data_IF_344712186941
#
_entry.id   IF_344712186941
#
_cell.length_a   1.000
_cell.length_b   1.000
_cell.length_c   1.000
_cell.angle_alpha   90.00
_cell.angle_beta   90.00
_cell.angle_gamma   90.00
#
_symmetry.space_group_name_H-M   'P 1'
#
loop_
_entity.id
_entity.type
_entity.pdbx_description
1 polymer ?
#
# COMPACT_ATOMS: atom_id res chain seq x y z
N UNK A 1 -41.03 -22.22 -35.53
CA UNK A 1 -40.06 -21.09 -36.55
C UNK A 1 -39.44 -19.65 -35.69
N UNK A 2 -40.63 -19.34 -34.91
CA UNK A 2 -39.99 -17.70 -33.87
C UNK A 2 -39.90 -18.27 -32.80
N UNK A 3 -39.78 -19.58 -31.85
CA UNK A 3 -39.35 -19.56 -30.75
C UNK A 3 -38.27 -20.48 -31.11
N UNK A 4 -37.23 -20.78 -31.92
CA UNK A 4 -35.99 -21.32 -31.74
C UNK A 4 -34.94 -19.99 -32.65
N UNK A 5 -35.68 -18.52 -32.30
CA UNK A 5 -35.08 -17.71 -32.63
C UNK A 5 -34.30 -16.56 -31.37
N UNK A 6 -35.35 -17.27 -30.34
CA UNK A 6 -35.85 -16.50 -29.34
C UNK A 6 -34.71 -17.20 -28.20
N UNK A 7 -34.06 -18.49 -28.39
CA UNK A 7 -33.05 -19.04 -27.50
C UNK A 7 -32.02 -18.86 -27.66
N UNK A 8 -31.56 -18.73 -29.01
CA UNK A 8 -30.04 -18.42 -29.00
C UNK A 8 -29.85 -17.04 -28.67
N UNK A 9 -30.13 -16.42 -28.25
CA UNK A 9 -29.97 -14.73 -28.07
C UNK A 9 -30.05 -14.90 -26.44
N UNK A 10 -30.36 -16.12 -25.66
CA UNK A 10 -29.98 -16.37 -24.02
C UNK A 10 -28.92 -16.88 -23.58
N UNK A 11 -28.12 -17.84 -24.50
CA UNK A 11 -26.87 -18.67 -24.63
C UNK A 11 -25.89 -17.72 -24.72
N UNK A 12 -25.98 -16.19 -25.78
CA UNK A 12 -24.68 -15.37 -25.20
C UNK A 12 -24.58 -14.55 -24.21
N UNK A 13 -25.80 -14.65 -23.61
CA UNK A 13 -25.44 -13.59 -22.29
C UNK A 13 -25.12 -14.39 -21.39
N UNK A 14 -25.20 -15.53 -21.07
CA UNK A 14 -25.11 -16.50 -19.64
C UNK A 14 -23.14 -16.76 -19.63
N UNK A 15 -22.76 -16.30 -20.99
CA UNK A 15 -21.05 -16.66 -20.59
C UNK A 15 -20.22 -15.08 -20.41
N UNK A 16 -21.27 -14.12 -20.07
CA UNK A 16 -20.59 -12.98 -19.87
C UNK A 16 -20.45 -12.50 -18.01
N UNK A 17 -21.04 -13.24 -17.51
CA UNK A 17 -21.68 -13.01 -16.03
C UNK A 17 -20.71 -14.06 -15.00
N UNK A 18 -19.37 -15.08 -15.68
CA UNK A 18 -19.33 -16.00 -14.87
C UNK A 18 -17.46 -15.36 -14.60
N UNK A 19 -17.33 -14.13 -15.39
CA UNK A 19 -15.45 -13.55 -15.26
C UNK A 19 -15.93 -12.42 -14.05
N UNK A 20 -16.22 -12.98 -12.96
CA UNK A 20 -16.00 -12.01 -11.68
C UNK A 20 -15.59 -13.03 -10.43
N UNK A 21 -14.76 -13.06 -10.92
CA UNK A 21 -13.92 -13.56 -9.04
C UNK A 21 -13.06 -14.55 -9.04
N UNK A 22 -11.92 -14.79 -10.41
CA UNK A 22 -10.80 -15.25 -10.30
C UNK A 22 -10.33 -14.31 -9.36
N UNK A 23 -9.77 -15.26 -8.40
CA UNK A 23 -8.70 -14.43 -7.03
C UNK A 23 -7.63 -13.48 -7.65
N UNK A 24 -7.88 -12.44 -8.09
CA UNK A 24 -6.66 -11.20 -9.00
C UNK A 24 -5.74 -11.84 -8.28
N UNK A 25 -4.53 -12.42 -8.37
CA UNK A 25 -2.99 -12.32 -7.58
C UNK A 25 -2.47 -10.82 -7.31
N UNK A 26 -2.04 -10.33 -6.18
CA UNK A 26 -1.33 -8.89 -6.01
C UNK A 26 -0.63 -8.52 -7.57
N UNK A 27 -0.65 -7.59 -7.48
CA UNK A 27 0.42 -6.34 -8.41
C UNK A 27 1.63 -6.84 -8.58
N UNK A 28 2.33 -7.08 -7.40
CA UNK A 28 3.28 -7.27 -7.22
C UNK A 28 4.18 -8.74 -7.52
N UNK A 29 3.16 -9.79 -6.82
CA UNK A 29 3.42 -11.08 -7.60
C UNK A 29 3.17 -11.34 -9.10
N UNK A 30 2.08 -10.75 -9.48
CA UNK A 30 2.34 -10.74 -10.95
C UNK A 30 3.36 -10.22 -11.57
N UNK A 31 4.26 -8.89 -11.06
CA UNK A 31 5.54 -8.35 -11.39
C UNK A 31 6.44 -9.38 -11.11
N UNK A 32 6.84 -10.12 -10.06
CA UNK A 32 7.73 -10.98 -9.81
C UNK A 32 7.48 -12.19 -10.74
N UNK A 33 6.26 -12.93 -11.00
CA UNK A 33 6.20 -13.73 -12.34
C UNK A 33 6.65 -13.26 -13.74
N UNK A 34 6.93 -12.12 -14.34
CA UNK A 34 6.95 -11.51 -14.92
C UNK A 34 8.59 -11.48 -14.83
N UNK A 35 9.15 -10.96 -14.29
CA UNK A 35 10.47 -11.37 -13.96
C UNK A 35 11.43 -12.69 -14.03
N UNK A 36 10.43 -13.65 -13.69
CA UNK A 36 10.86 -15.19 -13.42
C UNK A 36 10.53 -15.28 -15.47
N UNK A 37 9.44 -15.25 -15.48
CA UNK A 37 9.09 -15.47 -16.94
C UNK A 37 10.32 -14.76 -18.07
N UNK A 38 10.45 -13.53 -18.10
CA UNK A 38 11.14 -12.86 -19.37
C UNK A 38 12.51 -12.18 -18.04
N UNK A 39 13.31 -12.65 -18.02
CA UNK A 39 14.62 -12.21 -17.11
C UNK A 39 15.04 -11.05 -17.94
N UNK A 40 15.26 -11.38 -18.96
CA UNK A 40 16.05 -10.18 -20.07
C UNK A 40 15.35 -9.04 -19.94
N UNK A 41 14.23 -8.89 -20.15
CA UNK A 41 13.10 -7.37 -19.88
C UNK A 41 12.93 -7.07 -18.19
N UNK A 42 12.82 -7.62 -17.62
CA UNK A 42 11.90 -7.56 -16.63
C UNK A 42 13.18 -8.03 -15.64
N UNK A 43 13.76 -6.79 -14.63
CA UNK A 43 14.36 -7.17 -13.49
C UNK A 43 14.33 -7.23 -12.13
N UNK A 44 13.80 -8.07 -11.53
CA UNK A 44 13.43 -8.38 -10.03
C UNK A 44 14.39 -7.75 -9.08
N UNK A 45 15.74 -8.23 -8.88
CA UNK A 45 16.83 -7.39 -8.14
C UNK A 45 17.96 -6.54 -8.87
N UNK A 46 17.89 -5.46 -8.84
CA UNK A 46 19.11 -4.23 -9.59
C UNK A 46 18.19 -3.15 -10.28
N UNK A 47 19.05 -2.10 -11.09
CA UNK A 47 19.02 -1.21 -12.04
C UNK A 47 17.59 -2.05 -13.24
N UNK A 48 16.60 -1.23 -13.11
CA UNK A 48 15.84 -1.85 -14.04
C UNK A 48 15.92 -1.07 -15.20
N UNK A 49 15.70 -2.15 -16.25
CA UNK A 49 15.99 -1.42 -17.69
C UNK A 49 14.90 -0.75 -18.06
N UNK A 50 14.79 0.16 -19.29
CA UNK A 50 13.97 0.74 -20.15
C UNK A 50 13.06 -0.41 -20.59
N UNK A 51 11.72 -0.25 -20.96
CA UNK A 51 11.26 -1.10 -21.66
C UNK A 51 10.53 -0.53 -22.89
N UNK A 52 10.66 -1.53 -23.66
CA UNK A 52 10.07 -0.68 -25.42
C UNK A 52 8.75 -0.41 -25.22
N UNK A 53 8.54 0.66 -26.18
CA UNK A 53 7.10 1.23 -25.84
C UNK A 53 6.04 0.00 -26.85
N UNK A 54 5.03 -0.28 -26.35
CA UNK A 54 4.20 -1.12 -26.79
C UNK A 54 4.09 -3.00 -26.64
N UNK A 55 5.20 -2.96 -25.51
CA UNK A 55 5.39 -3.89 -25.02
C UNK A 55 4.28 -4.89 -24.31
N UNK A 56 3.33 -4.10 -24.08
CA UNK A 56 2.44 -5.28 -23.77
C UNK A 56 1.57 -5.64 -24.51
N UNK A 57 1.32 -5.56 -25.97
CA UNK A 57 1.11 -5.96 -26.81
C UNK A 57 1.48 -7.58 -27.20
N UNK A 58 3.14 -7.40 -27.26
CA UNK A 58 4.40 -8.29 -27.17
C UNK A 58 3.49 -9.59 -25.85
N UNK A 59 3.71 -8.70 -24.86
CA UNK A 59 3.44 -9.42 -23.37
C UNK A 59 1.87 -10.16 -23.71
N UNK A 60 0.89 -9.44 -23.79
CA UNK A 60 -0.58 -9.96 -24.10
C UNK A 60 -1.01 -11.45 -24.96
N UNK A 61 0.30 -11.55 -26.24
CA UNK A 61 0.06 -12.50 -26.89
C UNK A 61 0.95 -13.47 -26.19
N UNK A 62 2.25 -13.40 -25.91
CA UNK A 62 3.51 -14.58 -25.28
C UNK A 62 2.24 -15.25 -23.87
N UNK A 63 1.56 -14.63 -23.54
CA UNK A 63 0.35 -14.98 -22.36
C UNK A 63 -0.67 -15.29 -22.37
N UNK A 64 -1.40 -15.16 -23.41
CA UNK A 64 -2.38 -15.74 -24.15
C UNK A 64 -3.14 -16.90 -23.54
N UNK A 65 -2.08 -17.82 -23.47
CA UNK A 65 -2.23 -19.47 -22.78
C UNK A 65 -2.26 -19.42 -21.41
N UNK A 66 -1.95 -18.59 -20.93
CA UNK A 66 -1.39 -18.25 -19.12
C UNK A 66 -2.71 -17.50 -18.86
N UNK A 67 -2.85 -18.61 -17.77
CA UNK A 67 -5.04 -18.01 -17.06
C UNK A 67 -4.39 -17.71 -15.75
N UNK A 68 -3.05 -17.09 -15.72
CA UNK A 68 -3.10 -16.61 -14.20
C UNK A 68 -2.89 -15.09 -14.27
N UNK A 69 -2.89 -14.93 -15.26
CA UNK A 69 -2.55 -13.34 -15.41
C UNK A 69 -3.71 -12.97 -16.61
N UNK A 70 -4.43 -11.46 -16.05
CA UNK A 70 -5.35 -10.92 -17.31
C UNK A 70 -4.85 -9.79 -17.93
N UNK A 71 -5.15 -9.78 -19.12
CA UNK A 71 -5.22 -8.26 -19.47
C UNK A 71 -5.02 -6.78 -19.11
N UNK A 72 -6.32 -6.68 -18.21
CA UNK A 72 -6.16 -5.63 -17.16
C UNK A 72 -5.39 -5.86 -16.10
N UNK A 73 -5.19 -6.75 -15.46
CA UNK A 73 -4.09 -7.01 -14.20
C UNK A 73 -2.32 -6.67 -14.67
N UNK A 74 -2.28 -7.49 -16.20
CA UNK A 74 -0.98 -6.80 -16.58
C UNK A 74 -0.69 -5.42 -17.05
N UNK A 75 -1.67 -5.12 -17.67
CA UNK A 75 -1.60 -3.19 -17.79
C UNK A 75 -1.31 -2.27 -16.53
N UNK A 76 -1.83 -2.90 -15.21
CA UNK A 76 -1.84 -2.53 -13.74
C UNK A 76 -0.41 -2.73 -13.02
N UNK A 77 -0.10 -3.86 -13.98
CA UNK A 77 1.57 -4.48 -13.22
C UNK A 77 2.56 -3.63 -14.35
N UNK A 78 2.39 -3.03 -15.48
CA UNK A 78 3.25 -2.39 -16.28
C UNK A 78 3.38 -1.14 -15.18
N UNK A 79 2.06 -0.68 -15.52
CA UNK A 79 2.00 1.03 -14.87
C UNK A 79 2.35 0.86 -13.51
N UNK A 80 2.59 -0.18 -12.98
CA UNK A 80 3.19 -0.04 -11.39
C UNK A 80 4.41 -0.21 -11.77
N UNK A 81 5.16 -1.35 -12.58
CA UNK A 81 6.92 -1.48 -12.63
C UNK A 81 7.48 -0.25 -13.30
N UNK A 82 6.80 0.28 -13.53
CA UNK A 82 7.43 1.63 -15.04
C UNK A 82 7.35 3.05 -13.97
N UNK A 83 6.08 2.91 -12.92
CA UNK A 83 6.55 4.04 -11.63
C UNK A 83 7.18 4.13 -10.42
N UNK A 84 7.55 2.74 -11.13
CA UNK A 84 8.86 2.34 -9.59
C UNK A 84 10.26 3.48 -9.43
N UNK A 85 10.56 3.83 -8.44
CA UNK A 85 11.47 4.58 -8.08
C UNK A 85 12.72 4.48 -9.04
N UNK A 86 13.24 2.67 -8.68
CA UNK A 86 14.31 1.83 -9.79
C UNK A 86 14.05 2.19 -11.18
N UNK A 87 12.89 2.25 -11.74
CA UNK A 87 12.23 2.70 -13.45
C UNK A 87 12.72 3.72 -13.35
N UNK A 88 12.41 4.29 -13.20
CA UNK A 88 11.99 5.93 -13.40
C UNK A 88 13.76 6.25 -13.01
N UNK A 89 14.66 6.24 -12.14
CA UNK A 89 16.23 6.28 -12.24
C UNK A 89 17.11 5.50 -13.14
N UNK A 90 16.35 4.38 -13.65
CA UNK A 90 17.23 4.23 -15.07
C UNK A 90 16.84 4.91 -16.39
N UNK A 91 15.60 5.29 -16.67
CA UNK A 91 15.02 6.28 -17.68
C UNK A 91 16.07 7.75 -17.77
N UNK A 92 17.22 7.00 -18.21
CA UNK A 92 18.31 8.31 -18.65
C UNK A 92 18.38 8.71 -20.07
N UNK A 93 18.80 9.93 -20.53
CA UNK A 93 18.75 10.19 -21.82
C UNK A 93 19.86 9.14 -22.52
N UNK A 94 19.41 8.88 -23.69
CA UNK A 94 20.39 7.83 -24.56
C UNK A 94 20.52 6.07 -24.41
N UNK A 95 19.66 5.52 -23.05
CA UNK A 95 19.34 4.97 -22.31
C UNK A 95 18.38 3.84 -23.37
N UNK A 96 19.13 2.71 -23.84
CA UNK A 96 18.79 1.29 -25.06
C UNK A 96 17.15 0.88 -23.77
N UNK A 97 15.90 0.87 -24.83
CA UNK A 97 14.82 0.11 -24.18
C UNK A 97 14.87 -1.64 -24.86
N UNK A 98 14.62 -2.20 -23.92
CA UNK A 98 14.58 -3.67 -24.05
C UNK A 98 13.31 -4.36 -24.55
N UNK A 99 13.05 -5.32 -25.55
CA UNK A 99 12.12 -5.92 -26.04
C UNK A 99 11.79 -6.87 -24.82
N UNK A 100 11.35 -8.42 -25.47
CA UNK A 100 10.42 -8.92 -24.85
C UNK A 100 11.63 -10.15 -24.35
N UNK A 101 12.63 -10.46 -25.71
CA UNK A 101 13.48 -11.23 -25.97
C UNK A 101 15.04 -10.81 -25.32
N UNK A 102 15.33 -9.73 -24.99
CA UNK A 102 15.95 -8.60 -24.60
C UNK A 102 16.98 -7.76 -25.86
N UNK A 103 16.44 -8.38 -27.20
CA UNK A 103 16.44 -7.21 -28.18
C UNK A 103 16.38 -5.61 -27.90
N UNK A 104 17.41 -5.12 -28.61
CA UNK A 104 16.94 -3.23 -28.76
C UNK A 104 16.12 -2.76 -29.59
N UNK A 105 15.19 -2.21 -28.48
CA UNK A 105 14.20 -2.05 -29.56
C UNK A 105 13.66 -0.02 -29.20
N UNK A 106 14.50 0.62 -29.58
CA UNK A 106 14.77 2.22 -29.83
C UNK A 106 15.40 2.33 -28.32
N UNK A 107 15.23 3.97 -28.54
CA UNK A 107 16.44 4.52 -27.29
C UNK A 107 15.40 5.79 -26.15
N UNK A 108 15.60 6.00 -24.92
CA UNK A 108 14.92 6.82 -24.48
C UNK A 108 15.53 8.17 -24.64
N UNK A 109 14.23 9.10 -25.33
CA UNK A 109 14.49 10.71 -25.56
C UNK A 109 14.75 11.30 -24.66
N UNK A 110 15.52 12.37 -24.60
CA UNK A 110 16.38 13.46 -23.76
C UNK A 110 14.74 13.95 -23.24
N UNK A 111 13.76 14.13 -23.65
CA UNK A 111 12.49 14.88 -23.34
C UNK A 111 11.83 13.49 -21.82
N UNK A 112 12.20 12.20 -22.38
CA UNK A 112 11.53 11.75 -21.50
C UNK A 112 11.97 11.30 -20.59
N UNK A 113 13.31 11.61 -20.28
CA UNK A 113 14.28 11.10 -19.43
C UNK A 113 14.38 12.49 -18.32
N UNK A 114 13.74 13.75 -18.88
CA UNK A 114 13.61 14.41 -18.13
C UNK A 114 12.22 14.32 -17.33
N UNK A 115 11.36 14.14 -18.02
CA UNK A 115 10.14 13.95 -17.52
C UNK A 115 9.94 12.86 -16.26
N UNK A 116 11.07 11.77 -16.20
CA UNK A 116 10.96 10.67 -15.19
C UNK A 116 11.91 11.13 -14.13
N UNK A 117 12.90 11.91 -14.56
CA UNK A 117 13.43 12.77 -13.41
C UNK A 117 12.91 13.42 -12.24
N UNK A 118 11.27 14.20 -12.95
CA UNK A 118 10.76 15.44 -12.61
C UNK A 118 10.14 14.49 -11.84
N UNK A 119 9.31 13.22 -12.31
CA UNK A 119 8.59 12.34 -11.71
C UNK A 119 8.95 11.82 -10.52
N UNK A 120 10.32 11.42 -10.41
CA UNK A 120 11.53 10.85 -9.41
C UNK A 120 11.35 11.94 -8.48
N UNK A 121 11.67 13.17 -8.48
CA UNK A 121 11.56 14.68 -7.83
C UNK A 121 9.90 14.78 -6.98
N UNK A 122 9.25 14.12 -7.43
CA UNK A 122 7.86 14.67 -7.00
C UNK A 122 7.58 13.45 -6.41
N UNK A 123 7.51 12.19 -6.35
CA UNK A 123 7.45 10.90 -5.89
C UNK A 123 8.30 10.86 -4.68
N UNK A 124 9.73 11.43 -4.13
CA UNK A 124 10.14 11.58 -3.04
C UNK A 124 9.85 12.83 -2.56
N UNK A 125 9.15 13.67 -2.65
CA UNK A 125 8.54 14.80 -2.01
C UNK A 125 7.62 14.48 -1.27
N UNK A 126 6.38 13.86 -2.34
CA UNK A 126 5.05 13.48 -1.63
C UNK A 126 5.36 12.15 -0.54
N UNK A 127 6.25 11.06 -0.79
CA UNK A 127 6.77 10.09 0.59
C UNK A 127 7.56 10.91 1.95
N UNK A 128 8.21 12.35 1.39
CA UNK A 128 8.93 12.45 2.36
C UNK A 128 7.61 13.48 3.36
N UNK A 129 6.83 14.17 2.55
CA UNK A 129 5.78 15.07 3.41
C UNK A 129 4.49 13.90 4.34
N UNK A 130 4.28 12.96 3.36
CA UNK A 130 3.40 11.57 3.90
C UNK A 130 4.67 11.03 5.44
N UNK A 131 5.68 10.60 5.03
CA UNK A 131 6.47 10.35 6.29
C UNK A 131 6.61 10.98 7.78
N UNK A 132 6.62 12.42 7.09
CA UNK A 132 6.78 13.99 7.93
C UNK A 132 5.30 13.85 8.75
N UNK A 133 3.75 13.52 8.05
CA UNK A 133 2.68 13.45 8.74
C UNK A 133 2.47 12.51 9.50
N UNK A 134 2.90 11.01 9.00
CA UNK A 134 2.97 10.18 9.78
C UNK A 134 3.53 9.97 11.05
N UNK A 135 4.88 10.46 11.16
CA UNK A 135 5.54 10.53 12.38
C UNK A 135 5.48 11.31 13.54
N UNK A 136 4.70 12.73 12.87
CA UNK A 136 3.95 13.61 13.93
C UNK A 136 2.83 13.10 14.46
N UNK A 137 1.98 12.42 13.51
CA UNK A 137 0.90 11.67 14.04
C UNK A 137 1.05 10.59 15.25
N UNK A 138 2.16 9.65 15.08
CA UNK A 138 3.04 8.84 15.78
C UNK A 138 3.13 9.64 17.05
N UNK A 139 3.84 10.94 16.98
CA UNK A 139 4.78 11.55 18.00
C UNK A 139 3.41 11.88 19.31
N UNK A 140 2.64 12.59 18.93
CA UNK A 140 1.36 12.99 19.14
C UNK A 140 0.57 11.90 19.73
N UNK A 141 -0.01 10.80 18.91
CA UNK A 141 -0.41 9.28 19.72
C UNK A 141 0.90 9.04 21.30
N UNK A 142 1.72 8.49 20.95
CA UNK A 142 2.84 8.70 22.02
C UNK A 142 2.86 9.31 22.89
N UNK A 143 3.11 10.38 22.99
CA UNK A 143 2.43 11.82 24.07
C UNK A 143 1.36 11.38 24.61
N UNK A 144 0.07 11.36 24.13
CA UNK A 144 -0.92 11.36 24.64
C UNK A 144 -0.91 9.82 25.67
N UNK A 145 -0.91 9.03 24.76
CA UNK A 145 -0.58 7.71 25.84
C UNK A 145 0.76 7.35 27.30
N UNK A 146 1.99 8.51 26.81
CA UNK A 146 2.76 8.99 28.18
C UNK A 146 2.24 9.68 28.98
N UNK A 147 1.72 10.37 28.82
CA UNK A 147 0.70 11.03 29.89
C UNK A 147 -0.35 10.82 30.66
N UNK A 148 -1.23 9.48 29.72
CA UNK A 148 -2.26 9.00 30.03
C UNK A 148 -1.56 7.75 31.45
N UNK A 149 -0.74 7.22 30.81
CA UNK A 149 0.03 6.22 31.72
C UNK A 149 0.75 7.18 33.32
N UNK A 150 1.63 7.86 33.30
CA UNK A 150 1.89 8.97 34.14
C UNK A 150 0.38 9.25 35.02
N UNK A 151 -0.71 9.82 34.36
CA UNK A 151 -2.10 10.14 35.25
C UNK A 151 -2.19 8.70 36.16
N UNK A 152 -2.31 7.57 35.24
CA UNK A 152 -2.61 6.53 36.03
C UNK A 152 -1.74 5.71 37.25
N UNK A 153 -0.41 6.17 36.94
CA UNK A 153 0.43 6.09 37.96
C UNK A 153 0.62 6.92 39.32
N UNK A 154 -0.14 8.21 38.93
CA UNK A 154 -0.23 9.49 40.08
C UNK A 154 -1.18 9.07 40.57
N UNK A 155 -2.38 8.27 39.79
CA UNK A 155 -3.84 8.26 40.50
C UNK A 155 -3.80 6.96 41.46
N UNK A 156 -2.86 6.13 41.12
CA UNK A 156 -2.60 4.88 41.79
C UNK A 156 -1.30 4.43 43.29
N UNK A 157 -0.72 5.92 43.08
CA UNK A 157 0.04 6.52 43.95
C UNK A 157 -1.06 7.19 45.06
N UNK A 158 -1.97 8.07 45.12
CA UNK A 158 -2.47 8.82 45.61
C UNK A 158 -3.53 7.90 46.32
N UNK A 159 -4.09 6.91 45.78
CA UNK A 159 -4.88 5.81 46.07
C UNK A 159 -4.27 4.73 47.44
N UNK A 160 -3.07 4.59 46.56
CA UNK A 160 -1.82 3.24 47.85
C UNK A 160 -2.11 4.30 49.03
N UNK A 161 -1.47 5.76 49.11
CA UNK A 161 -1.17 6.85 50.22
C UNK A 161 -2.92 7.48 50.87
N UNK A 162 -3.82 7.24 50.56
CA UNK A 162 -4.87 7.07 50.97
C UNK A 162 -5.45 5.63 51.74
N UNK A 163 -4.97 4.91 51.37
CA UNK A 163 -5.38 3.43 52.00
C UNK A 163 -4.46 3.40 53.21
N UNK A 164 -3.00 4.13 52.87
CA UNK A 164 -2.45 4.04 54.39
C UNK A 164 -2.34 5.10 55.22
N UNK A 165 -3.49 5.59 54.86
CA UNK A 165 -4.19 7.05 55.75
C UNK A 165 -4.31 6.17 56.86
N UNK A 166 -3.99 6.96 58.66
CA UNK A 166 -4.71 6.70 59.63
C UNK A 166 -5.89 6.77 59.50
N UNK A 167 -6.81 5.65 59.88
CA UNK A 167 -8.32 5.73 59.89
C UNK A 167 -8.20 6.44 60.98
N UNK A 168 -9.12 7.78 60.63
CA UNK A 168 -9.85 8.69 61.81
C UNK A 168 -10.10 7.73 63.09
N UNK A 169 -9.04 8.25 64.06
CA UNK A 169 -9.37 7.45 65.55
C UNK A 169 -10.56 7.68 66.01
N UNK A 170 -11.13 7.03 66.97
CA UNK A 170 -12.06 6.67 67.72
C UNK A 170 -12.29 7.87 68.79
N UNK A 171 -11.11 8.89 68.57
CA UNK A 171 -11.45 10.56 69.39
C UNK A 171 -11.82 11.36 68.30
N UNK A 172 -11.38 11.12 66.92
CA UNK A 172 -12.13 12.29 66.01
C UNK A 172 -13.31 11.95 65.69
N UNK A 173 -13.92 10.70 65.62
CA UNK A 173 -15.80 10.35 65.31
C UNK A 173 -16.33 11.15 66.68
N UNK A 174 -16.15 10.67 67.78
CA UNK A 174 -16.47 11.12 68.92
C UNK A 174 -16.28 12.81 69.26
N UNK A 175 -15.11 13.21 68.93
CA UNK A 175 -15.62 15.02 68.78
C UNK A 175 -16.53 15.30 67.66
N UNK A 176 -16.94 14.43 66.59
CA UNK A 176 -17.91 14.91 65.66
C UNK A 176 -19.34 14.79 66.51
N UNK A 177 -19.72 13.64 67.05
CA UNK A 177 -21.01 13.29 67.76
C UNK A 177 -21.21 14.69 68.66
N UNK A 178 -20.59 14.88 69.33
CA UNK A 178 -20.41 15.96 70.51
C UNK A 178 -20.82 16.99 69.62
N UNK A 179 -20.44 17.71 68.84
CA UNK A 179 -20.97 18.84 68.10
C UNK A 179 -22.12 18.42 67.27
N UNK A 180 -22.89 17.87 66.84
CA UNK A 180 -24.27 17.46 66.29
C UNK A 180 -25.10 17.18 67.37
N UNK A 181 -24.82 16.79 68.17
CA UNK A 181 -25.61 16.40 70.07
C UNK A 181 -26.34 17.53 70.54
N UNK A 182 -25.87 18.90 70.35
CA UNK A 182 -26.61 20.40 70.88
C UNK A 182 -27.46 21.01 70.25
N UNK A 183 -28.36 20.25 70.57
CA UNK A 183 -29.56 20.82 70.32
C UNK A 183 -30.47 20.62 71.16
#
# INVERSE_FOLDING_TARGET
MSEQLNEQLSEQDEQAVQTHQKTAMPIKEVIAYLCEKFPLCFIAEGEAKPLKVGLFQELAEALAGDDKVSKTLLRQALRSYTMSWRYLHACRDGAVRVGLNGEEAGVVDSQQAEHAAQTLAQAKAAVAERRAAERKEQRKAQRKEFFKQKAREENAKKRTERHNAPKASLESLAALESKFSRK
#
